data_IF_131137331209
#
_entry.id   IF_131137331209
#
_cell.length_a   1.000
_cell.length_b   1.000
_cell.length_c   1.000
_cell.angle_alpha   90.00
_cell.angle_beta   90.00
_cell.angle_gamma   90.00
#
_symmetry.space_group_name_H-M   'P 1'
#
loop_
_entity.id
_entity.type
_entity.pdbx_description
1 polymer ?
#
# COMPACT_ATOMS: atom_id res chain seq x y z
N UNK A 1 -50.02 -35.96 24.19
CA UNK A 1 -50.77 -35.59 22.95
C UNK A 1 -50.79 -35.82 21.34
N UNK A 2 -51.94 -36.67 20.64
CA UNK A 2 -51.82 -36.63 19.07
C UNK A 2 -51.07 -36.23 17.89
N UNK A 3 -50.72 -36.45 16.86
CA UNK A 3 -50.18 -35.59 16.04
C UNK A 3 -51.47 -35.90 14.88
N UNK A 4 -51.28 -34.79 14.06
CA UNK A 4 -52.19 -34.98 12.78
C UNK A 4 -51.92 -33.24 12.09
N UNK A 5 -50.87 -33.27 10.61
CA UNK A 5 -51.27 -33.71 9.17
C UNK A 5 -52.81 -32.40 8.70
N UNK A 6 -52.53 -31.83 8.08
CA UNK A 6 -52.44 -31.09 6.74
C UNK A 6 -53.83 -30.10 6.49
N UNK A 7 -54.34 -29.65 5.70
CA UNK A 7 -54.86 -28.94 4.43
C UNK A 7 -54.40 -28.52 3.65
N UNK A 8 -54.28 -27.95 2.06
CA UNK A 8 -53.86 -27.30 1.19
C UNK A 8 -55.41 -26.39 0.91
N UNK A 9 -54.52 -25.26 0.53
CA UNK A 9 -55.83 -24.25 0.25
C UNK A 9 -54.88 -23.50 -1.56
N UNK A 10 -55.48 -23.87 -2.57
CA UNK A 10 -54.65 -23.24 -3.86
C UNK A 10 -56.11 -22.65 -4.20
N UNK A 11 -55.91 -21.35 -4.44
CA UNK A 11 -56.04 -20.89 -5.92
C UNK A 11 -56.14 -19.34 -6.08
N UNK A 12 -55.96 -19.00 -8.03
CA UNK A 12 -55.80 -18.15 -8.67
C UNK A 12 -56.24 -16.61 -8.20
N UNK A 13 -55.18 -16.14 -8.36
CA UNK A 13 -55.09 -14.85 -9.20
C UNK A 13 -56.37 -13.55 -9.52
N UNK A 14 -55.41 -12.50 -9.00
CA UNK A 14 -55.68 -11.31 -9.93
C UNK A 14 -54.46 -10.61 -9.85
N UNK A 15 -53.98 -10.62 -11.45
CA UNK A 15 -52.81 -9.35 -11.72
C UNK A 15 -53.33 -7.54 -11.51
N UNK A 16 -52.62 -7.23 -10.92
CA UNK A 16 -53.42 -5.69 -11.30
C UNK A 16 -51.85 -4.89 -11.99
N UNK A 17 -51.91 -4.77 -13.69
CA UNK A 17 -50.84 -3.65 -13.90
C UNK A 17 -50.90 -2.35 -13.31
N UNK A 18 -49.50 -1.69 -13.80
CA UNK A 18 -49.45 0.01 -13.83
C UNK A 18 -48.81 0.23 -11.85
N UNK A 19 -47.56 0.25 -12.65
CA UNK A 19 -46.62 1.59 -13.10
C UNK A 19 -45.80 2.12 -12.51
N UNK A 20 -45.23 1.67 -11.81
CA UNK A 20 -44.12 2.46 -11.38
C UNK A 20 -42.97 2.24 -10.54
N UNK A 21 -42.33 0.91 -10.54
CA UNK A 21 -40.97 0.46 -9.99
C UNK A 21 -40.24 1.54 -10.19
N UNK A 22 -39.90 2.81 -9.62
CA UNK A 22 -39.00 3.35 -9.41
C UNK A 22 -37.69 2.32 -8.77
N UNK A 23 -36.66 1.52 -9.89
CA UNK A 23 -35.88 0.47 -9.13
C UNK A 23 -34.83 1.76 -8.21
N UNK A 24 -35.27 0.66 -6.80
CA UNK A 24 -33.82 0.94 -6.35
C UNK A 24 -32.90 0.16 -6.86
N UNK A 25 -31.96 0.67 -7.38
CA UNK A 25 -30.56 0.35 -7.65
C UNK A 25 -29.48 0.43 -6.18
N UNK A 26 -30.11 -0.08 -5.40
CA UNK A 26 -29.53 -0.30 -4.09
C UNK A 26 -29.01 -2.06 -4.76
N UNK A 27 -27.91 -1.83 -5.68
CA UNK A 27 -27.07 -3.04 -6.29
C UNK A 27 -25.45 -2.49 -5.17
N UNK A 28 -24.56 -3.95 -5.16
CA UNK A 28 -23.63 -3.46 -4.51
C UNK A 28 -22.97 -2.13 -4.74
N UNK A 29 -22.67 -1.07 -4.11
CA UNK A 29 -21.14 -0.29 -4.91
C UNK A 29 -19.99 -0.68 -4.62
N UNK A 30 -19.66 -0.76 -5.99
CA UNK A 30 -18.66 -1.56 -6.13
C UNK A 30 -17.67 -0.02 -5.82
N UNK A 31 -16.64 -0.14 -4.91
CA UNK A 31 -15.53 1.04 -4.71
C UNK A 31 -14.19 0.20 -4.91
N UNK A 32 -13.77 1.14 -5.94
CA UNK A 32 -12.71 0.65 -6.48
C UNK A 32 -11.17 1.69 -5.51
N UNK A 33 -10.54 0.80 -5.19
CA UNK A 33 -9.55 1.28 -3.95
C UNK A 33 -8.30 1.18 -5.63
N UNK A 34 -7.88 2.17 -5.29
CA UNK A 34 -6.38 2.95 -5.75
C UNK A 34 -5.15 2.85 -5.02
N UNK A 35 -3.82 2.63 -5.51
CA UNK A 35 -2.67 2.52 -5.03
C UNK A 35 -1.82 2.81 -5.85
N UNK A 36 -0.70 3.75 -5.61
CA UNK A 36 0.26 4.01 -6.55
C UNK A 36 1.48 3.51 -6.24
N UNK A 37 2.55 3.56 -6.34
CA UNK A 37 3.79 3.55 -6.39
C UNK A 37 4.72 4.06 -7.44
N UNK A 38 6.02 5.32 -6.16
CA UNK A 38 6.28 6.68 -6.89
C UNK A 38 7.22 6.38 -6.42
N UNK A 39 8.71 6.81 -6.70
CA UNK A 39 10.06 6.91 -6.37
C UNK A 39 9.88 7.97 -5.29
N UNK A 40 8.91 8.92 -5.63
CA UNK A 40 8.98 10.44 -4.13
C UNK A 40 9.42 11.34 -4.92
N UNK A 41 10.58 11.40 -6.55
CA UNK A 41 11.02 12.60 -7.12
C UNK A 41 10.10 13.88 -7.66
N UNK A 42 8.84 13.18 -7.44
CA UNK A 42 7.83 14.31 -7.98
C UNK A 42 6.42 14.40 -6.98
N UNK A 43 5.94 15.27 -6.77
CA UNK A 43 4.53 14.99 -5.53
C UNK A 43 3.91 16.29 -6.51
N UNK A 44 2.75 15.20 -6.71
CA UNK A 44 1.32 15.81 -7.63
C UNK A 44 0.03 15.62 -6.35
N UNK A 45 0.15 16.97 -5.30
CA UNK A 45 -0.32 16.58 -4.21
C UNK A 45 -2.15 16.87 -4.69
N UNK A 46 -2.51 17.31 -5.75
CA UNK A 46 -4.11 16.74 -6.03
C UNK A 46 -4.68 16.18 -5.72
N UNK A 47 -3.95 14.76 -6.05
CA UNK A 47 -3.95 13.50 -6.18
C UNK A 47 -4.09 12.91 -4.27
N UNK A 48 -3.64 13.59 -3.74
CA UNK A 48 -3.39 13.23 -2.05
C UNK A 48 -5.20 12.36 -1.81
N UNK A 49 -5.72 13.43 -1.86
CA UNK A 49 -7.29 13.06 -1.64
C UNK A 49 -8.03 12.16 -2.68
N UNK A 50 -7.82 11.59 -3.72
CA UNK A 50 -7.98 10.32 -4.51
C UNK A 50 -7.48 9.35 -4.39
N UNK A 51 -6.55 9.17 -3.69
CA UNK A 51 -5.80 7.73 -4.33
C UNK A 51 -5.76 7.45 -2.68
N UNK A 52 -6.17 5.70 -2.21
CA UNK A 52 -6.08 5.49 -1.43
C UNK A 52 -5.19 5.16 -0.58
N UNK A 53 -3.95 4.52 -1.09
CA UNK A 53 -2.67 4.41 -0.81
C UNK A 53 -1.66 4.44 -1.04
N UNK A 54 -0.66 5.22 -0.79
CA UNK A 54 0.96 5.77 -1.51
C UNK A 54 1.82 4.37 -1.12
N UNK A 55 2.46 4.11 -1.93
CA UNK A 55 3.48 3.35 -1.67
C UNK A 55 4.84 4.28 -2.38
N UNK A 56 5.73 4.78 -1.77
CA UNK A 56 6.54 6.09 -1.73
C UNK A 56 7.79 5.03 -1.69
N UNK A 57 8.80 5.11 -2.80
CA UNK A 57 9.95 4.29 -2.87
C UNK A 57 11.15 4.69 -3.17
N UNK A 58 12.05 6.01 -1.94
CA UNK A 58 13.08 6.40 -2.15
C UNK A 58 14.25 5.74 -2.80
N UNK A 59 15.34 6.67 -3.61
CA UNK A 59 16.43 5.62 -4.13
C UNK A 59 17.38 5.75 -2.89
N UNK A 60 17.90 4.22 -2.63
CA UNK A 60 19.53 4.83 -2.33
C UNK A 60 20.80 4.96 -2.99
N UNK A 61 21.86 4.88 -2.57
CA UNK A 61 23.15 4.97 -3.23
C UNK A 61 23.28 3.78 -4.48
N UNK A 62 22.49 2.86 -4.22
CA UNK A 62 22.89 2.21 -4.94
C UNK A 62 21.83 2.33 -6.14
N UNK A 63 21.30 3.23 -6.62
CA UNK A 63 20.49 3.20 -7.74
C UNK A 63 21.11 4.41 -8.38
N UNK A 64 22.31 4.96 -7.89
CA UNK A 64 23.11 5.72 -8.92
C UNK A 64 22.48 7.01 -9.85
N UNK A 65 21.11 7.46 -8.87
CA UNK A 65 19.73 8.07 -9.85
C UNK A 65 20.61 9.71 -9.53
N UNK A 66 21.46 10.22 -8.62
CA UNK A 66 21.54 11.46 -7.85
C UNK A 66 23.49 11.77 -7.76
N UNK A 67 23.85 13.04 -7.71
CA UNK A 67 24.63 13.44 -7.78
C UNK A 67 24.98 14.08 -6.42
N UNK A 68 25.51 13.75 -5.42
CA UNK A 68 26.05 14.11 -4.35
C UNK A 68 25.24 13.50 -2.87
N UNK A 69 25.05 14.05 -1.79
CA UNK A 69 24.52 13.21 -0.83
C UNK A 69 23.04 12.64 -1.50
N UNK A 70 22.34 11.69 -1.56
CA UNK A 70 21.27 11.26 -1.93
C UNK A 70 19.93 11.42 -1.20
N UNK A 71 20.42 11.26 0.31
CA UNK A 71 19.46 11.77 1.47
C UNK A 71 18.92 13.32 0.82
N UNK A 72 19.93 14.22 1.44
CA UNK A 72 19.98 15.21 1.10
C UNK A 72 18.66 15.84 -0.34
N UNK A 73 19.19 15.49 -1.06
CA UNK A 73 18.82 15.39 -2.46
C UNK A 73 17.14 15.13 -2.62
N UNK A 74 17.06 14.19 -1.40
CA UNK A 74 15.09 13.45 -1.86
C UNK A 74 14.51 14.52 -0.46
N UNK A 75 14.97 14.53 0.55
CA UNK A 75 14.51 14.61 1.74
C UNK A 75 12.99 16.42 2.07
N UNK A 76 13.62 16.97 0.90
CA UNK A 76 12.36 17.91 0.78
C UNK A 76 11.30 17.55 0.19
N UNK A 77 11.30 16.88 -0.85
CA UNK A 77 10.26 16.44 -1.44
C UNK A 77 9.51 15.18 -0.98
N UNK A 78 10.11 14.53 -0.50
CA UNK A 78 9.95 13.41 0.18
C UNK A 78 9.07 13.91 1.66
N UNK A 79 8.99 14.76 2.42
CA UNK A 79 8.80 15.56 3.28
C UNK A 79 7.00 15.75 3.52
N UNK A 80 6.67 16.18 1.82
CA UNK A 80 5.59 16.47 1.12
C UNK A 80 4.73 15.40 1.36
N UNK A 81 5.17 14.35 1.20
CA UNK A 81 4.09 13.13 1.71
C UNK A 81 3.83 12.82 2.70
N UNK A 82 4.36 13.66 4.27
CA UNK A 82 3.61 13.26 4.84
C UNK A 82 2.28 14.12 5.23
N UNK A 83 2.05 15.05 4.36
CA UNK A 83 0.70 15.49 4.74
C UNK A 83 -0.72 14.33 4.20
N UNK A 84 -0.12 13.08 3.85
CA UNK A 84 -0.97 12.07 3.31
C UNK A 84 -1.27 11.54 5.28
N UNK A 85 -2.35 11.08 5.95
CA UNK A 85 -2.15 10.37 7.15
C UNK A 85 -1.51 8.73 6.77
N UNK A 86 -0.53 8.37 8.26
CA UNK A 86 0.02 7.25 8.73
C UNK A 86 -0.41 6.01 7.57
N UNK A 87 -2.24 5.79 7.69
CA UNK A 87 -2.62 4.38 7.51
C UNK A 87 -2.70 4.67 5.96
N UNK A 88 -2.65 5.68 4.97
CA UNK A 88 -2.30 5.78 3.80
C UNK A 88 -1.24 6.25 3.05
N UNK A 89 0.10 5.89 3.57
CA UNK A 89 1.46 5.44 3.18
C UNK A 89 2.03 5.02 3.03
N UNK A 90 3.38 4.47 2.96
CA UNK A 90 4.15 3.70 3.56
C UNK A 90 5.45 4.17 2.72
N UNK A 91 6.79 3.72 3.42
CA UNK A 91 8.16 4.12 2.60
C UNK A 91 8.38 2.47 2.15
N UNK A 92 9.18 2.59 0.94
CA UNK A 92 9.41 1.24 0.48
C UNK A 92 10.60 1.60 0.36
N UNK A 93 11.94 0.96 1.10
CA UNK A 93 13.15 1.05 0.36
C UNK A 93 13.52 -0.48 -0.38
N UNK A 94 14.28 -0.15 -1.42
CA UNK A 94 14.81 -1.77 -2.25
C UNK A 94 16.44 -1.06 -2.07
N UNK A 95 16.68 -2.67 -1.47
CA UNK A 95 18.11 -2.44 -0.58
C UNK A 95 18.84 -3.41 -1.27
N UNK A 96 19.59 -2.84 -2.00
CA UNK A 96 21.00 -3.71 -2.69
C UNK A 96 22.13 -4.06 -1.22
N UNK A 97 22.90 -3.23 -0.67
CA UNK A 97 23.52 -2.93 0.23
C UNK A 97 23.73 -1.97 1.59
N UNK A 98 24.71 -2.43 2.68
CA UNK A 98 24.73 -1.94 3.71
C UNK A 98 24.39 -0.65 3.86
N UNK A 99 24.93 0.54 2.55
CA UNK A 99 24.50 1.75 2.50
C UNK A 99 23.19 2.04 2.40
N UNK A 100 22.60 1.09 1.36
CA UNK A 100 21.35 1.68 1.08
C UNK A 100 20.38 1.72 2.74
N UNK A 101 20.88 0.71 3.23
CA UNK A 101 20.07 0.69 4.85
C UNK A 101 20.46 2.07 5.29
N UNK A 102 21.97 2.49 5.19
CA UNK A 102 22.22 3.80 6.29
C UNK A 102 21.26 4.62 5.60
N UNK A 103 21.33 4.85 4.32
CA UNK A 103 20.44 5.99 3.08
C UNK A 103 18.69 6.00 3.71
N UNK A 104 18.27 4.68 3.92
CA UNK A 104 16.50 4.42 4.01
C UNK A 104 16.85 5.34 5.85
N UNK A 105 17.54 4.49 6.62
CA UNK A 105 17.30 5.01 8.19
C UNK A 105 18.07 6.68 8.10
N UNK A 106 18.71 7.19 7.43
CA UNK A 106 18.85 8.69 7.22
C UNK A 106 17.56 9.31 6.42
N UNK A 107 17.07 8.78 5.60
CA UNK A 107 15.82 9.53 4.89
C UNK A 107 14.70 9.85 6.25
N UNK A 108 14.41 8.39 6.89
CA UNK A 108 13.52 8.34 8.13
C UNK A 108 14.02 9.26 8.73
N UNK A 109 15.01 9.79 9.72
CA UNK A 109 15.21 9.79 10.47
C UNK A 109 15.23 11.52 10.49
N UNK A 110 15.53 12.25 9.13
CA UNK A 110 15.17 13.21 8.48
C UNK A 110 13.99 13.79 8.62
N UNK A 111 12.73 12.82 8.09
CA UNK A 111 11.63 12.98 7.93
C UNK A 111 10.65 12.90 9.06
N UNK A 112 12.03 12.35 10.55
CA UNK A 112 11.04 11.96 11.80
C UNK A 112 9.54 10.77 11.57
N UNK A 113 9.73 9.94 10.48
CA UNK A 113 8.64 9.54 9.88
C UNK A 113 8.20 8.63 11.44
N UNK A 114 7.10 7.98 11.10
CA UNK A 114 6.81 7.28 12.40
C UNK A 114 5.23 6.41 10.84
N UNK A 115 5.09 5.35 10.95
CA UNK A 115 4.62 4.75 10.17
C UNK A 115 5.07 3.30 9.37
N UNK A 116 3.93 2.72 8.08
CA UNK A 116 4.44 1.68 7.84
C UNK A 116 6.05 2.10 6.76
N UNK A 117 6.65 0.59 6.84
CA UNK A 117 8.31 0.76 6.24
C UNK A 117 8.45 -0.95 5.53
N UNK A 118 8.52 -0.82 4.74
CA UNK A 118 9.13 -1.81 4.18
C UNK A 118 10.20 -2.16 3.09
N UNK A 119 11.44 -2.75 3.85
CA UNK A 119 12.50 -3.23 3.24
C UNK A 119 12.39 -4.64 2.10
N UNK A 120 12.55 -4.19 1.11
CA UNK A 120 12.58 -4.74 -0.37
C UNK A 120 13.76 -5.24 -0.67
N UNK A 121 14.35 -6.54 -0.19
CA UNK A 121 15.89 -6.90 -0.85
C UNK A 121 15.82 -6.66 -1.88
N UNK A 122 16.98 -6.00 -3.15
CA UNK A 122 16.65 -6.61 -4.56
C UNK A 122 16.98 -7.99 -4.82
N UNK A 123 16.44 -8.12 -6.35
CA UNK A 123 15.98 -9.84 -6.47
C UNK A 123 17.83 -10.76 -6.91
N UNK A 124 18.45 -9.61 -7.38
CA UNK A 124 19.48 -10.32 -7.84
C UNK A 124 20.63 -9.89 -6.87
N UNK A 125 21.16 -8.60 -6.32
CA UNK A 125 21.68 -8.03 -5.20
C UNK A 125 21.84 -8.08 -3.83
N UNK A 126 20.63 -8.11 -3.44
CA UNK A 126 20.11 -7.80 -2.31
C UNK A 126 20.07 -8.95 -1.33
N UNK A 127 20.85 -8.98 -0.21
CA UNK A 127 20.79 -9.92 0.68
C UNK A 127 19.59 -9.54 1.97
N UNK A 128 18.92 -10.11 1.73
CA UNK A 128 17.39 -10.14 2.70
C UNK A 128 18.42 -10.46 4.67
N UNK A 129 19.33 -11.23 4.42
CA UNK A 129 19.87 -11.69 6.67
C UNK A 129 20.51 -10.53 6.56
N UNK A 130 21.63 -9.72 5.95
CA UNK A 130 21.95 -8.43 5.51
C UNK A 130 21.45 -7.52 6.82
N UNK A 131 20.39 -7.45 5.67
CA UNK A 131 19.36 -6.23 6.02
C UNK A 131 18.57 -6.65 7.62
N UNK A 132 17.95 -7.92 8.02
CA UNK A 132 18.06 -8.24 9.19
C UNK A 132 18.97 -8.18 10.56
N UNK A 133 19.85 -8.07 10.01
CA UNK A 133 21.07 -8.10 11.07
C UNK A 133 21.43 -6.63 11.20
N UNK A 134 21.34 -5.70 10.25
CA UNK A 134 21.82 -4.47 10.09
C UNK A 134 20.77 -3.33 10.15
N UNK A 135 19.10 -3.57 10.24
CA UNK A 135 18.19 -2.47 10.67
C UNK A 135 18.45 -2.47 12.03
N UNK A 136 17.97 -0.92 12.39
CA UNK A 136 17.75 -0.86 13.41
C UNK A 136 16.38 -0.95 14.45
N UNK A 137 15.88 -2.22 14.48
CA UNK A 137 14.33 -2.69 14.83
C UNK A 137 13.87 -2.35 16.06
N UNK A 138 14.77 -1.63 16.62
CA UNK A 138 14.47 -0.96 18.45
C UNK A 138 13.56 0.46 17.99
N UNK A 139 14.39 1.01 17.20
CA UNK A 139 14.22 2.20 16.50
C UNK A 139 13.16 2.72 15.48
N UNK A 140 12.60 1.13 14.29
CA UNK A 140 11.42 1.41 13.84
C UNK A 140 11.18 -0.06 13.66
N UNK A 141 10.43 -0.68 14.64
CA UNK A 141 10.20 -1.76 15.25
C UNK A 141 9.00 -2.62 13.59
N UNK A 142 8.24 -1.41 13.39
CA UNK A 142 6.98 -1.61 12.76
C UNK A 142 7.60 -1.96 11.25
N UNK A 143 8.99 -1.70 10.70
CA UNK A 143 9.52 -2.35 9.61
C UNK A 143 8.95 -3.75 9.24
N UNK A 144 8.98 -3.69 7.59
CA UNK A 144 8.91 -5.03 7.53
C UNK A 144 9.73 -5.67 6.40
N UNK A 145 10.50 -7.03 6.22
CA UNK A 145 11.18 -7.27 5.20
C UNK A 145 10.19 -8.06 4.17
N UNK A 146 10.25 -7.45 3.11
CA UNK A 146 9.35 -8.46 2.19
C UNK A 146 10.29 -7.98 0.80
N UNK A 147 10.30 -9.95 0.03
CA UNK A 147 11.03 -9.80 -1.01
C UNK A 147 10.19 -9.46 -2.44
N UNK A 148 10.78 -9.36 -3.64
CA UNK A 148 10.07 -9.53 -4.53
C UNK A 148 9.31 -10.20 -5.45
N UNK A 149 7.99 -10.72 -4.38
CA UNK A 149 7.26 -12.08 -4.31
C UNK A 149 6.98 -12.61 -6.05
N UNK A 150 7.01 -11.32 -6.63
CA UNK A 150 6.41 -11.50 -8.08
C UNK A 150 7.32 -12.63 -9.23
N UNK A 151 8.92 -11.75 -8.32
CA UNK A 151 10.25 -12.60 -9.53
C UNK A 151 10.50 -13.98 -8.62
N UNK A 152 10.05 -14.50 -7.58
CA UNK A 152 10.32 -15.70 -7.18
C UNK A 152 9.40 -16.68 -7.57
N UNK A 153 8.12 -16.17 -8.20
CA UNK A 153 7.47 -16.45 -8.90
C UNK A 153 7.09 -17.11 -10.15
N UNK A 154 8.41 -16.51 -10.80
CA UNK A 154 8.70 -16.31 -12.29
C UNK A 154 7.41 -15.22 -12.90
N UNK A 155 7.18 -14.16 -12.10
CA UNK A 155 5.84 -13.46 -12.97
C UNK A 155 6.98 -12.19 -13.21
N UNK A 156 6.66 -11.72 -14.79
CA UNK A 156 7.52 -10.49 -15.20
C UNK A 156 6.84 -9.49 -15.34
#
# INVERSE_FOLDING_TARGET
MRSARGAHAHRCGQVRPDGSRAGSRSGPRVSIDISIETSGARVVEELFEWIDFWTVAPKGTSAETFEGDVVEAQVPTLRRYLALPDSRRQFKFVIQTREDVSDAVRILDELGYRGSVVLQPEHERGDGRLIFEVWPWDRYPEARLIPQTHKIVGLH
#
